data_IF_230836417910
#
_entry.id   IF_230836417910
#
_cell.length_a   1.000
_cell.length_b   1.000
_cell.length_c   1.000
_cell.angle_alpha   90.00
_cell.angle_beta   90.00
_cell.angle_gamma   90.00
#
_symmetry.space_group_name_H-M   'P 1'
#
loop_
_entity.id
_entity.type
_entity.pdbx_description
1 polymer ?
#
# COMPACT_ATOMS: atom_id res chain seq x y z
N UNK A 1 28.61 -0.49 18.41
CA UNK A 1 26.94 -0.54 18.52
C UNK A 1 26.30 -0.58 17.44
N UNK A 2 25.18 -1.53 17.50
CA UNK A 2 24.85 -2.23 16.44
C UNK A 2 23.41 -1.91 16.12
N UNK A 3 23.56 -1.38 14.95
CA UNK A 3 22.18 -0.77 13.76
C UNK A 3 21.66 -1.16 13.15
N UNK A 4 21.54 -2.38 13.45
CA UNK A 4 20.57 -3.41 12.76
C UNK A 4 18.65 -2.76 12.65
N UNK A 5 18.37 -2.53 11.55
CA UNK A 5 17.26 -2.20 11.50
C UNK A 5 16.24 -3.31 11.39
N UNK A 6 14.76 -3.70 12.19
CA UNK A 6 13.97 -4.24 12.03
C UNK A 6 12.97 -3.65 10.98
N UNK A 7 12.54 -4.48 9.82
CA UNK A 7 11.96 -3.89 8.47
C UNK A 7 10.57 -4.57 8.79
N UNK A 8 9.63 -4.43 8.58
CA UNK A 8 8.09 -4.89 8.05
C UNK A 8 7.67 -4.94 6.97
N UNK A 9 7.53 -5.70 6.22
CA UNK A 9 7.12 -5.30 4.72
C UNK A 9 5.43 -5.61 4.93
N UNK A 10 5.44 -4.85 4.43
CA UNK A 10 3.32 -4.74 4.28
C UNK A 10 2.85 -4.65 2.60
N UNK A 11 2.09 -6.16 2.65
CA UNK A 11 1.22 -5.69 1.59
C UNK A 11 0.01 -4.66 1.29
N UNK A 12 -0.67 -4.59 0.50
CA UNK A 12 -1.21 -3.24 0.45
C UNK A 12 -3.30 -4.17 0.00
N UNK A 13 -2.96 -4.81 -0.93
CA UNK A 13 -4.29 -5.45 -1.33
C UNK A 13 -4.21 -6.35 -0.59
N UNK A 14 -5.31 -6.87 -0.45
CA UNK A 14 -5.76 -8.46 1.18
C UNK A 14 -5.11 -7.77 2.49
N UNK A 15 -4.61 -6.87 2.33
CA UNK A 15 -4.13 -6.74 3.89
C UNK A 15 -4.22 -5.28 4.64
N UNK A 16 -4.08 -4.13 3.95
CA UNK A 16 -4.66 -2.72 4.61
C UNK A 16 -5.36 -2.61 3.96
N UNK A 17 -5.73 -2.97 2.53
CA UNK A 17 -7.37 -2.83 1.82
C UNK A 17 -8.12 -3.81 1.19
N UNK A 18 -9.12 -4.12 1.28
CA UNK A 18 -10.25 -5.20 0.87
C UNK A 18 -9.57 -4.94 -0.94
N UNK A 19 -9.54 -6.12 -1.41
CA UNK A 19 -9.06 -6.38 -2.75
C UNK A 19 -10.43 -6.43 -3.53
N UNK A 20 -10.57 -5.52 -4.49
CA UNK A 20 -11.92 -5.07 -5.12
C UNK A 20 -12.32 -7.06 -5.61
N UNK A 21 -13.52 -7.55 -5.72
CA UNK A 21 -13.58 -8.85 -5.70
C UNK A 21 -14.25 -8.79 -7.12
N UNK A 22 -14.23 -7.86 -8.18
CA UNK A 22 -14.65 -8.28 -9.43
C UNK A 22 -12.94 -8.37 -10.70
N UNK A 23 -12.73 -7.39 -10.45
CA UNK A 23 -11.47 -7.35 -11.24
C UNK A 23 -10.08 -7.10 -10.09
N UNK A 24 -10.14 -6.98 -8.94
CA UNK A 24 -9.03 -7.05 -8.09
C UNK A 24 -8.20 -5.86 -8.46
N UNK A 25 -8.79 -4.39 -8.70
CA UNK A 25 -8.19 -3.01 -9.09
C UNK A 25 -8.69 -2.18 -8.31
N UNK A 26 -8.04 -1.60 -7.69
CA UNK A 26 -8.61 -0.68 -6.61
C UNK A 26 -8.25 0.84 -7.70
N UNK A 27 -9.07 1.07 -8.60
CA UNK A 27 -9.17 1.45 -9.61
C UNK A 27 -10.41 3.59 -9.70
N UNK A 28 -10.71 3.32 -8.20
CA UNK A 28 -11.49 4.14 -8.17
C UNK A 28 -11.14 4.56 -5.99
N UNK A 29 -11.84 5.79 -5.95
CA UNK A 29 -11.92 6.03 -4.72
C UNK A 29 -13.11 5.40 -3.97
N UNK A 30 -14.14 5.07 -4.85
CA UNK A 30 -15.44 4.24 -4.56
C UNK A 30 -15.34 3.00 -3.76
N UNK A 31 -14.00 2.23 -4.42
CA UNK A 31 -13.54 0.91 -4.01
C UNK A 31 -12.46 0.93 -2.86
N UNK A 32 -12.61 2.18 -2.19
CA UNK A 32 -11.21 1.98 -1.21
C UNK A 32 -11.80 1.74 -0.06
N UNK A 33 -11.59 0.62 0.58
CA UNK A 33 -11.62 -0.19 2.07
C UNK A 33 -11.13 -0.44 2.83
N UNK A 34 -10.74 -0.02 3.81
CA UNK A 34 -9.42 -0.48 4.75
C UNK A 34 -9.70 -1.82 5.40
N UNK A 35 -8.99 -2.36 6.12
CA UNK A 35 -10.19 -4.16 6.61
C UNK A 35 -10.34 -3.26 7.98
N UNK A 36 -11.04 -4.36 8.31
CA UNK A 36 -11.22 -4.01 10.10
C UNK A 36 -9.89 -4.06 10.83
N UNK A 37 -10.05 -2.76 12.03
CA UNK A 37 -9.02 -2.69 12.96
C UNK A 37 -7.76 -2.46 12.14
N UNK A 38 -7.72 -2.43 11.05
CA UNK A 38 -6.43 -1.74 10.36
C UNK A 38 -5.40 -0.46 11.14
N UNK A 39 -6.52 0.32 10.96
CA UNK A 39 -5.47 1.27 11.76
C UNK A 39 -5.08 1.56 13.57
N UNK A 40 -6.03 0.53 14.33
CA UNK A 40 -6.15 0.13 15.93
C UNK A 40 -4.39 -0.89 15.55
N UNK A 41 -4.67 -1.84 14.81
CA UNK A 41 -3.70 -2.71 14.78
C UNK A 41 -2.51 -2.69 14.01
N UNK A 42 -2.33 -1.35 13.46
CA UNK A 42 -0.86 -0.82 12.52
C UNK A 42 -0.54 -0.03 13.75
N UNK A 43 -1.02 0.76 13.98
CA UNK A 43 -0.77 2.08 14.99
C UNK A 43 0.09 1.70 16.15
N UNK A 44 -0.91 -0.51 16.52
CA UNK A 44 -0.18 -0.45 17.76
C UNK A 44 1.74 -0.99 17.26
N UNK A 45 1.27 -1.47 16.61
CA UNK A 45 2.98 -1.88 15.94
C UNK A 45 3.91 -0.72 15.68
N UNK A 46 3.18 0.52 14.88
CA UNK A 46 4.12 1.14 14.81
C UNK A 46 4.95 2.10 16.19
N UNK A 47 3.59 2.20 17.11
CA UNK A 47 4.10 3.02 18.36
C UNK A 47 4.73 2.11 19.34
N UNK A 48 4.77 1.20 19.34
CA UNK A 48 5.05 0.15 20.64
C UNK A 48 6.21 -0.56 20.17
N UNK A 49 6.17 -1.15 18.60
CA UNK A 49 7.16 -1.95 18.34
C UNK A 49 8.37 -1.12 17.23
N UNK A 50 9.86 -1.70 17.28
CA UNK A 50 10.31 -0.69 16.42
C UNK A 50 10.80 -1.25 15.13
N UNK A 51 9.88 -1.16 14.45
CA UNK A 51 9.92 -1.67 12.80
C UNK A 51 10.05 -0.13 12.24
N UNK A 52 10.60 -0.50 11.41
CA UNK A 52 10.32 0.54 9.58
C UNK A 52 9.52 -0.45 8.63
N UNK A 53 8.29 0.57 8.24
CA UNK A 53 7.52 -0.27 7.54
C UNK A 53 7.51 0.60 5.93
N UNK A 54 7.89 -1.05 5.02
CA UNK A 54 8.03 -1.07 3.97
C UNK A 54 6.60 -1.69 3.34
N UNK A 55 6.10 -0.62 2.80
CA UNK A 55 4.51 -1.16 1.40
C UNK A 55 5.16 -1.51 0.21
N UNK A 56 4.82 -2.83 0.16
CA UNK A 56 4.95 -3.61 -0.99
C UNK A 56 3.74 -3.89 -1.84
N UNK A 57 4.00 -3.74 -3.49
CA UNK A 57 2.01 -4.14 -3.64
C UNK A 57 2.58 -4.30 -5.32
N UNK A 58 2.27 -5.29 -5.52
CA UNK A 58 2.14 -5.74 -7.20
C UNK A 58 0.64 -5.64 -7.58
N UNK A 59 1.05 -4.66 -8.89
CA UNK A 59 -0.32 -4.26 -9.55
C UNK A 59 -0.26 -4.99 -11.06
N UNK A 60 -1.05 -5.66 -11.08
CA UNK A 60 -0.85 -6.30 -12.14
C UNK A 60 -1.93 -5.63 -13.08
N UNK A 61 -1.61 -5.75 -14.68
CA UNK A 61 -2.17 -4.46 -15.43
C UNK A 61 -2.32 -3.12 -15.64
N UNK A 62 -1.72 -2.59 -14.36
CA UNK A 62 -1.22 -1.28 -14.14
C UNK A 62 -0.56 -0.49 -15.02
N UNK A 63 -0.75 0.23 -15.66
CA UNK A 63 -0.59 1.00 -17.36
C UNK A 63 -1.19 0.22 -18.06
N UNK A 64 -1.65 -0.38 -18.15
CA UNK A 64 -2.64 -0.99 -19.80
C UNK A 64 -4.09 0.02 -19.92
N UNK A 65 -5.01 -0.37 -21.02
CA UNK A 65 -5.63 0.23 -21.13
C UNK A 65 -6.48 -0.06 -19.77
N UNK A 66 -6.72 -1.42 -19.41
CA UNK A 66 -7.56 -1.69 -18.43
C UNK A 66 -7.63 -1.38 -16.93
N UNK A 67 -6.63 -0.42 -16.66
CA UNK A 67 -6.13 -0.16 -15.51
C UNK A 67 -5.15 1.16 -15.22
N UNK A 68 -5.38 2.27 -16.12
CA UNK A 68 -4.64 3.01 -16.60
C UNK A 68 -4.19 3.66 -15.01
N UNK A 69 -3.04 4.26 -15.10
CA UNK A 69 -1.87 4.85 -13.82
C UNK A 69 -2.89 6.06 -13.46
N UNK A 70 -3.74 6.81 -14.17
CA UNK A 70 -4.20 8.30 -13.42
C UNK A 70 -5.61 7.75 -12.64
N UNK A 71 -5.91 6.25 -12.73
CA UNK A 71 -6.91 5.95 -12.19
C UNK A 71 -6.92 5.10 -10.74
N UNK A 72 -5.56 5.00 -10.94
CA UNK A 72 -4.35 4.23 -9.77
C UNK A 72 -4.27 5.00 -8.17
N UNK A 73 -3.17 5.98 -8.76
CA UNK A 73 -3.05 7.05 -7.88
C UNK A 73 -3.78 7.47 -6.51
N UNK A 74 -5.30 8.37 -7.12
CA UNK A 74 -6.12 8.86 -6.19
C UNK A 74 -6.73 7.92 -5.23
N UNK A 75 -6.88 6.75 -5.65
CA UNK A 75 -7.54 6.00 -4.97
C UNK A 75 -5.91 5.31 -3.09
N UNK A 76 -4.74 5.36 -4.08
CA UNK A 76 -3.83 4.77 -3.90
C UNK A 76 -3.14 5.87 -2.64
N UNK A 77 -2.91 7.29 -3.23
CA UNK A 77 -2.58 8.77 -2.17
C UNK A 77 -3.58 8.71 -1.25
N UNK A 78 -4.70 8.67 -1.51
CA UNK A 78 -5.92 9.00 -0.37
C UNK A 78 -5.73 7.82 0.99
N UNK A 79 -5.35 6.48 0.33
CA UNK A 79 -4.58 5.45 1.38
C UNK A 79 -3.74 5.78 1.98
N UNK A 80 -3.10 6.21 1.77
CA UNK A 80 -1.46 6.64 2.34
C UNK A 80 -1.75 8.18 3.41
N UNK A 81 -2.76 8.72 2.85
CA UNK A 81 -3.08 10.04 3.47
C UNK A 81 -3.50 9.86 4.87
N UNK A 82 -4.77 8.74 4.49
CA UNK A 82 -5.32 8.53 5.83
C UNK A 82 -4.50 7.77 6.90
N UNK A 83 -3.76 6.32 6.53
CA UNK A 83 -2.96 5.86 7.21
C UNK A 83 -1.55 6.79 8.24
N UNK A 84 -1.46 8.05 7.15
CA UNK A 84 -0.34 8.92 7.67
C UNK A 84 -1.15 9.75 8.96
N UNK A 85 -2.61 10.06 8.60
CA UNK A 85 -3.10 10.95 9.33
C UNK A 85 -3.50 10.14 11.16
N UNK A 86 -3.77 8.73 10.67
CA UNK A 86 -3.40 7.81 11.85
C UNK A 86 -2.44 7.69 12.78
N UNK A 87 -1.25 7.88 12.03
CA UNK A 87 -0.20 7.65 12.44
C UNK A 87 1.24 6.55 12.23
N UNK A 88 0.40 5.93 10.86
CA UNK A 88 0.84 5.03 10.39
C UNK A 88 1.76 5.15 9.15
N UNK A 89 2.67 5.90 9.56
CA UNK A 89 3.37 6.51 8.04
C UNK A 89 4.30 5.62 7.64
N UNK A 90 5.05 4.97 6.22
CA UNK A 90 5.50 4.37 5.62
C UNK A 90 6.72 4.71 5.11
N UNK A 91 7.91 4.08 5.71
CA UNK A 91 9.36 4.64 5.29
C UNK A 91 9.59 4.08 4.11
N UNK A 92 9.03 3.02 3.02
CA UNK A 92 9.06 3.01 1.70
C UNK A 92 8.05 2.51 1.45
N UNK A 93 7.97 2.92 0.09
CA UNK A 93 6.79 2.20 -1.15
C UNK A 93 7.45 1.43 -2.23
N UNK A 94 7.30 0.50 -2.34
CA UNK A 94 7.33 0.00 -3.90
C UNK A 94 6.17 -0.21 -4.47
N UNK A 95 5.90 -0.48 -5.45
CA UNK A 95 5.00 -1.09 -6.50
C UNK A 95 5.29 -1.48 -7.88
N UNK A 96 5.00 -2.51 -7.91
CA UNK A 96 5.31 -3.96 -9.15
C UNK A 96 4.51 -3.68 -10.54
N UNK A 97 4.98 -3.55 -11.65
CA UNK A 97 4.06 -3.44 -12.70
C UNK A 97 4.54 -4.75 -13.36
N UNK A 98 3.47 -5.66 -13.39
CA UNK A 98 4.19 -6.99 -13.83
C UNK A 98 4.29 -7.61 -14.96
N UNK A 99 3.60 -5.96 -16.04
CA UNK A 99 3.96 -6.45 -17.13
C UNK A 99 4.57 -5.83 -17.91
N UNK A 100 5.16 -4.81 -17.24
CA UNK A 100 6.60 -3.46 -17.65
C UNK A 100 7.67 -3.98 -16.93
N UNK A 101 8.71 -3.69 -18.34
CA UNK A 101 10.11 -4.41 -17.96
C UNK A 101 11.12 -3.10 -17.38
N UNK A 102 10.62 -2.13 -17.02
CA UNK A 102 11.41 -0.96 -16.63
C UNK A 102 10.79 -0.71 -15.24
N UNK A 103 11.95 -0.29 -14.42
CA UNK A 103 11.73 -0.42 -12.83
C UNK A 103 11.05 0.43 -12.24
N UNK A 104 10.29 0.36 -11.55
CA UNK A 104 9.17 1.57 -10.88
C UNK A 104 9.76 2.24 -9.45
N UNK A 105 9.97 3.51 -10.09
CA UNK A 105 10.09 4.41 -8.54
C UNK A 105 9.49 5.13 -8.06
N UNK A 106 9.14 5.38 -7.12
CA UNK A 106 8.36 6.24 -6.19
C UNK A 106 8.80 7.25 -5.51
#
# INVERSE_FOLDING_TARGET
>A
MDTKKKVLFIDRDGTLVIEPPVDYQLDSLEKLEFYPKVFRNLGFVRSKLDFEFVMVTNQDGLGTSSFPEETFWPAHNLMLKTLAGEGIAFDDISVSYTHLTLPTIL
#
